data_IF_278033844606
#
_entry.id   IF_278033844606
#
_cell.length_a   1.000
_cell.length_b   1.000
_cell.length_c   1.000
_cell.angle_alpha   90.00
_cell.angle_beta   90.00
_cell.angle_gamma   90.00
#
_symmetry.space_group_name_H-M   'P 1'
#
loop_
_entity.id
_entity.type
_entity.pdbx_description
1 polymer ?
#
# COMPACT_ATOMS: atom_id res chain seq x y z
N UNK A 1 -22.16 -7.34 11.43
CA UNK A 1 -20.73 -6.89 12.29
C UNK A 1 -20.11 -5.73 12.22
N UNK A 2 -20.93 -4.82 10.90
CA UNK A 2 -20.35 -3.25 10.76
C UNK A 2 -20.95 -2.42 12.11
N UNK A 3 -21.98 -2.76 13.02
CA UNK A 3 -22.09 -2.17 13.84
C UNK A 3 -21.22 -1.53 15.31
N UNK A 4 -20.58 -2.46 15.29
CA UNK A 4 -19.41 -3.19 16.53
C UNK A 4 -18.43 -2.23 16.31
N UNK A 5 -18.11 -2.35 14.95
CA UNK A 5 -16.64 -1.89 14.67
C UNK A 5 -16.93 -0.46 14.44
N UNK A 6 -17.69 0.22 13.74
CA UNK A 6 -18.19 1.78 13.93
C UNK A 6 -18.28 2.05 15.35
N UNK A 7 -18.21 1.80 16.66
CA UNK A 7 -19.08 1.80 17.72
C UNK A 7 -17.57 2.22 18.44
N UNK A 8 -16.51 1.23 18.11
CA UNK A 8 -14.97 0.96 18.43
C UNK A 8 -14.50 1.92 17.50
N UNK A 9 -14.86 2.51 16.30
CA UNK A 9 -14.09 3.63 15.80
C UNK A 9 -14.38 4.74 16.03
N UNK A 10 -15.72 5.45 16.74
CA UNK A 10 -15.76 6.26 16.46
C UNK A 10 -15.27 6.68 18.25
N UNK A 11 -15.59 5.28 19.25
CA UNK A 11 -15.08 5.29 20.75
C UNK A 11 -13.11 5.66 20.39
N UNK A 12 -12.59 5.11 19.56
CA UNK A 12 -11.18 5.60 19.48
C UNK A 12 -10.81 6.51 18.89
N UNK A 13 -11.71 7.40 18.01
CA UNK A 13 -11.58 8.58 16.81
C UNK A 13 -11.57 9.55 18.56
N UNK A 14 -12.63 9.65 19.15
CA UNK A 14 -13.28 10.48 19.95
C UNK A 14 -11.70 10.27 21.03
N UNK A 15 -11.39 9.41 21.66
CA UNK A 15 -10.01 8.78 22.76
C UNK A 15 -9.07 9.75 21.84
N UNK A 16 -8.36 9.68 20.79
CA UNK A 16 -7.47 10.18 20.35
C UNK A 16 -7.65 12.30 20.06
N UNK A 17 -8.13 12.21 19.79
CA UNK A 17 -9.49 13.68 19.54
C UNK A 17 -9.08 14.33 20.98
N UNK A 18 -9.09 13.62 22.05
CA UNK A 18 -9.27 14.37 23.85
C UNK A 18 -8.27 15.32 23.81
N UNK A 19 -6.92 15.31 23.24
CA UNK A 19 -5.49 16.11 22.67
C UNK A 19 -5.82 16.88 22.06
N UNK A 20 -6.35 16.80 20.94
CA UNK A 20 -6.37 18.16 19.75
C UNK A 20 -7.72 19.04 19.36
N UNK A 21 -8.60 18.59 20.08
CA UNK A 21 -9.86 19.86 20.01
C UNK A 21 -10.40 20.05 21.42
N UNK A 22 -10.80 21.52 21.43
CA UNK A 22 -11.03 21.72 22.69
C UNK A 22 -12.26 20.56 23.09
N UNK A 23 -12.63 20.88 24.76
CA UNK A 23 -13.33 20.36 25.62
C UNK A 23 -15.00 20.31 24.93
N UNK A 24 -15.56 21.48 24.55
CA UNK A 24 -16.47 22.20 24.28
C UNK A 24 -17.06 20.90 23.21
N UNK A 25 -16.22 21.26 22.14
CA UNK A 25 -16.47 20.38 20.66
C UNK A 25 -16.29 18.64 20.61
N UNK A 26 -15.27 18.38 21.46
CA UNK A 26 -15.56 16.78 22.20
C UNK A 26 -16.55 16.18 22.68
N UNK A 27 -17.47 16.55 23.08
CA UNK A 27 -18.97 16.08 23.54
C UNK A 27 -19.75 16.24 22.01
N UNK A 28 -19.49 17.03 20.96
CA UNK A 28 -20.17 16.92 19.65
C UNK A 28 -19.32 16.12 18.50
N UNK A 29 -17.90 15.97 18.79
CA UNK A 29 -17.68 15.12 17.64
C UNK A 29 -17.68 13.57 17.33
N UNK A 30 -18.32 13.13 17.68
CA UNK A 30 -19.13 11.42 17.87
C UNK A 30 -20.71 12.06 17.06
N UNK A 31 -21.93 12.66 17.66
CA UNK A 31 -22.81 12.94 16.90
C UNK A 31 -22.03 13.50 15.62
N UNK A 32 -21.27 14.44 15.30
CA UNK A 32 -20.93 15.28 13.96
C UNK A 32 -20.26 14.09 13.48
N UNK A 33 -19.43 13.01 13.64
CA UNK A 33 -18.72 12.26 13.02
C UNK A 33 -19.53 10.50 12.21
N UNK A 34 -20.40 10.52 12.86
CA UNK A 34 -22.00 9.84 12.66
C UNK A 34 -22.74 10.26 12.05
N UNK A 35 -22.77 11.45 11.72
CA UNK A 35 -23.31 12.48 10.23
C UNK A 35 -22.33 12.08 9.13
N UNK A 36 -21.21 12.24 9.71
CA UNK A 36 -20.52 12.64 8.19
C UNK A 36 -20.21 10.74 7.92
N UNK A 37 -19.91 10.02 8.44
CA UNK A 37 -20.30 8.48 7.87
C UNK A 37 -21.52 8.19 7.28
N UNK A 38 -22.89 8.69 7.89
CA UNK A 38 -23.97 8.26 7.20
C UNK A 38 -23.75 9.34 6.29
N UNK A 39 -23.68 9.91 5.58
CA UNK A 39 -23.42 10.79 4.35
C UNK A 39 -22.20 10.37 2.91
N UNK A 40 -21.59 9.48 3.79
CA UNK A 40 -20.65 8.53 2.60
C UNK A 40 -21.69 8.33 1.46
N UNK A 41 -22.14 7.66 1.74
CA UNK A 41 -23.46 6.80 0.50
C UNK A 41 -24.18 8.04 -0.26
N UNK A 42 -24.02 9.17 0.07
CA UNK A 42 -24.14 10.25 -0.94
C UNK A 42 -23.17 10.29 -1.64
N UNK A 43 -21.78 10.00 -1.59
CA UNK A 43 -21.28 9.82 -2.47
C UNK A 43 -20.59 8.90 -3.34
N UNK A 44 -21.57 8.14 -2.86
CA UNK A 44 -20.72 6.24 -3.69
C UNK A 44 -21.01 6.68 -5.33
N UNK A 45 -21.44 7.33 -5.36
CA UNK A 45 -21.81 7.64 -7.20
C UNK A 45 -20.65 8.87 -7.32
N UNK A 46 -19.81 9.24 -6.81
CA UNK A 46 -18.78 10.28 -7.25
C UNK A 46 -17.18 9.31 -6.94
N UNK A 47 -16.60 9.65 -8.02
CA UNK A 47 -14.98 9.01 -8.09
C UNK A 47 -14.39 10.27 -7.98
N UNK A 48 -12.97 9.89 -7.30
CA UNK A 48 -11.80 10.75 -7.93
C UNK A 48 -10.95 9.77 -8.77
N UNK A 49 -10.40 10.79 -9.44
CA UNK A 49 -9.27 9.95 -10.45
C UNK A 49 -8.46 11.01 -10.18
N UNK A 50 -7.16 10.12 -9.38
CA UNK A 50 -5.53 10.94 -8.91
C UNK A 50 -5.02 10.07 -10.63
N UNK A 51 -4.28 11.08 -11.46
CA UNK A 51 -3.04 10.59 -12.14
C UNK A 51 -1.31 11.23 -11.66
N UNK A 52 -1.09 10.29 -11.72
CA UNK A 52 0.57 11.07 -11.24
C UNK A 52 1.60 10.08 -12.42
N UNK A 53 2.35 11.01 -12.82
CA UNK A 53 3.47 10.17 -13.83
C UNK A 53 4.81 9.74 -12.78
N UNK A 54 4.64 8.85 -13.66
CA UNK A 54 6.10 7.77 -12.85
C UNK A 54 7.51 8.18 -13.23
N UNK A 55 8.45 8.18 -12.43
CA UNK A 55 10.19 7.77 -12.79
C UNK A 55 10.06 6.31 -13.29
N UNK A 56 10.69 6.54 -14.75
CA UNK A 56 11.29 5.33 -14.93
C UNK A 56 9.83 5.02 -16.45
N UNK A 57 10.80 4.45 -17.41
CA UNK A 57 10.27 3.99 -18.60
C UNK A 57 9.60 2.39 -18.75
N UNK A 58 8.29 2.16 -18.13
CA UNK A 58 7.89 0.53 -18.64
C UNK A 58 7.78 0.40 -20.24
N UNK A 59 8.57 -0.93 -20.58
CA UNK A 59 8.00 -1.30 -21.74
C UNK A 59 7.02 -1.22 -22.00
N UNK A 60 5.90 -1.17 -20.71
CA UNK A 60 4.58 -1.50 -20.87
C UNK A 60 2.83 -0.77 -20.51
N UNK A 61 2.44 -0.55 -21.60
CA UNK A 61 1.20 -0.15 -22.11
C UNK A 61 0.07 -1.07 -21.56
N UNK A 62 -0.55 -0.98 -19.81
CA UNK A 62 -1.73 -1.89 -20.02
C UNK A 62 -3.09 -0.70 -19.46
N UNK A 63 -3.91 -1.33 -20.20
CA UNK A 63 -4.98 -0.78 -19.30
C UNK A 63 -5.87 -1.86 -18.60
N UNK A 64 -5.81 -1.50 -17.41
CA UNK A 64 -6.75 -2.60 -16.07
C UNK A 64 -8.05 -2.23 -16.34
N UNK A 65 -8.26 -3.11 -14.88
CA UNK A 65 -9.72 -3.12 -15.00
C UNK A 65 -10.30 -1.96 -14.37
N UNK A 66 -11.69 -1.94 -13.59
CA UNK A 66 -12.39 -0.70 -13.48
C UNK A 66 -11.92 -0.07 -12.48
N UNK A 67 -10.62 -0.18 -11.61
CA UNK A 67 -9.80 0.39 -10.62
C UNK A 67 -8.54 1.20 -11.00
N UNK A 68 -7.96 0.59 -12.48
CA UNK A 68 -6.87 1.57 -12.45
C UNK A 68 -6.68 1.91 -13.96
N UNK A 69 -6.59 3.29 -14.58
CA UNK A 69 -6.88 3.26 -15.72
C UNK A 69 -5.62 4.27 -16.51
N UNK A 70 -4.96 2.84 -17.10
CA UNK A 70 -3.30 3.42 -17.73
C UNK A 70 -2.16 3.52 -17.30
N UNK A 71 -1.38 2.69 -17.96
CA UNK A 71 -0.24 3.49 -17.96
C UNK A 71 0.37 4.03 -19.82
N UNK A 72 0.12 5.23 -19.27
CA UNK A 72 -0.32 6.47 -20.68
C UNK A 72 0.82 7.10 -21.15
N UNK A 73 1.70 7.05 -22.39
CA UNK A 73 2.55 7.93 -23.12
C UNK A 73 2.30 9.30 -23.03
N UNK A 74 2.13 10.05 -22.35
CA UNK A 74 1.54 11.36 -22.18
C UNK A 74 2.65 12.41 -22.87
N UNK A 75 2.55 12.81 -24.23
CA UNK A 75 3.85 13.82 -24.49
C UNK A 75 4.15 13.05 -25.95
N UNK A 76 4.14 14.34 -26.92
CA UNK A 76 5.06 14.29 -27.97
C UNK A 76 6.63 13.41 -28.18
N UNK A 77 6.93 14.33 -27.96
CA UNK A 77 8.70 13.77 -27.86
C UNK A 77 9.47 13.17 -26.92
N UNK A 78 8.93 14.06 -25.95
CA UNK A 78 9.03 13.56 -24.23
C UNK A 78 8.09 12.35 -23.94
N UNK A 79 8.30 11.13 -24.19
CA UNK A 79 7.73 10.20 -23.37
C UNK A 79 7.04 10.31 -21.91
N UNK A 80 6.45 10.37 -21.11
CA UNK A 80 6.07 10.07 -19.63
C UNK A 80 4.42 9.45 -19.84
N UNK A 81 5.13 8.14 -18.15
CA UNK A 81 4.63 7.59 -18.00
C UNK A 81 3.19 7.86 -17.19
N UNK A 82 2.26 7.69 -17.23
CA UNK A 82 1.29 8.56 -16.01
C UNK A 82 0.54 6.93 -15.62
N UNK A 83 0.40 6.54 -14.14
CA UNK A 83 -1.10 5.73 -13.88
C UNK A 83 -2.27 6.94 -12.97
N UNK A 84 -3.22 6.32 -13.45
CA UNK A 84 -5.21 7.18 -13.24
C UNK A 84 -5.10 4.89 -12.24
N UNK A 85 -5.38 6.38 -10.73
CA UNK A 85 -6.40 5.62 -9.79
C UNK A 85 -7.33 5.62 -9.73
N UNK A 86 -8.69 5.04 -9.38
CA UNK A 86 -9.64 5.94 -9.09
C UNK A 86 -10.19 5.21 -7.50
N UNK A 87 -10.68 6.19 -6.94
CA UNK A 87 -10.82 6.37 -5.58
C UNK A 87 -12.15 7.05 -4.87
N UNK A 88 -12.46 6.92 -3.97
CA UNK A 88 -13.70 7.78 -3.46
C UNK A 88 -13.60 9.06 -2.89
N UNK A 89 -14.35 9.63 -3.11
CA UNK A 89 -14.65 11.09 -2.89
C UNK A 89 -15.03 11.32 -1.36
N UNK A 90 -13.63 11.02 -0.78
CA UNK A 90 -13.95 11.88 0.72
C UNK A 90 -13.55 12.75 0.98
N UNK A 91 -12.33 13.33 0.08
CA UNK A 91 -11.55 14.69 0.64
C UNK A 91 -12.20 15.75 0.71
N UNK A 92 -13.86 15.95 0.62
CA UNK A 92 -14.10 17.43 0.18
C UNK A 92 -15.88 17.87 0.61
N UNK A 93 -15.88 18.84 0.73
CA UNK A 93 -18.19 19.09 0.83
C UNK A 93 -18.21 19.17 2.41
N UNK A 94 -17.21 18.52 3.56
CA UNK A 94 -17.76 18.61 4.79
C UNK A 94 -18.18 19.24 5.11
N UNK A 95 -18.03 20.70 4.66
CA UNK A 95 -19.09 21.84 5.41
C UNK A 95 -20.46 21.91 5.02
N UNK A 96 -21.36 21.38 4.18
CA UNK A 96 -22.61 20.66 4.34
C UNK A 96 -22.83 20.03 5.31
N UNK A 97 -22.22 19.28 6.23
CA UNK A 97 -22.18 18.53 7.26
C UNK A 97 -21.88 19.24 8.45
N UNK A 98 -21.21 19.78 8.48
CA UNK A 98 -20.23 20.51 9.82
C UNK A 98 -19.99 21.78 9.72
N UNK A 99 -21.08 22.46 10.43
CA UNK A 99 -20.55 23.88 10.30
C UNK A 99 -19.92 24.69 11.11
N UNK A 100 -19.13 24.12 12.46
CA UNK A 100 -18.18 24.11 13.50
C UNK A 100 -16.73 23.81 12.55
N UNK A 101 -15.85 25.25 12.39
CA UNK A 101 -14.83 24.86 12.03
C UNK A 101 -14.19 23.87 12.47
N UNK A 102 -13.34 24.08 13.79
CA UNK A 102 -12.66 23.13 14.54
C UNK A 102 -12.73 21.83 14.48
N UNK A 103 -14.33 21.35 14.62
CA UNK A 103 -14.61 20.02 14.15
C UNK A 103 -14.43 19.78 12.60
N UNK A 104 -14.55 20.98 11.94
CA UNK A 104 -14.76 20.76 10.06
C UNK A 104 -13.20 20.35 9.74
N UNK A 105 -12.19 21.24 10.40
CA UNK A 105 -10.50 21.20 10.35
C UNK A 105 -10.37 19.75 10.41
N UNK A 106 -10.59 19.30 11.77
CA UNK A 106 -10.37 18.16 12.55
C UNK A 106 -10.68 16.30 11.98
N UNK A 107 -12.00 16.32 11.56
CA UNK A 107 -13.02 15.15 10.71
C UNK A 107 -12.49 15.25 8.94
N UNK A 108 -12.23 16.99 8.41
CA UNK A 108 -11.72 16.53 7.27
C UNK A 108 -10.29 16.28 6.88
N UNK A 109 -9.78 16.38 8.08
CA UNK A 109 -8.29 15.77 8.03
C UNK A 109 -8.36 14.15 7.87
N UNK A 110 -9.10 14.04 8.98
CA UNK A 110 -9.30 12.26 8.80
C UNK A 110 -9.76 11.95 7.22
N UNK A 111 -10.92 12.48 7.36
CA UNK A 111 -11.37 11.80 5.63
C UNK A 111 -10.37 12.21 4.38
N UNK A 112 -9.81 13.14 4.59
CA UNK A 112 -8.45 13.67 3.35
C UNK A 112 -7.58 11.91 3.56
N UNK A 113 -6.89 11.75 4.56
CA UNK A 113 -6.06 10.70 4.84
C UNK A 113 -6.44 9.61 4.33
N UNK A 114 -8.24 9.33 4.82
CA UNK A 114 -8.40 8.02 4.31
C UNK A 114 -8.53 7.96 3.05
N UNK A 115 -8.90 8.94 2.25
CA UNK A 115 -8.77 8.90 1.16
C UNK A 115 -7.78 8.58 0.32
N UNK A 116 -6.38 8.82 0.97
CA UNK A 116 -5.42 9.08 0.71
C UNK A 116 -4.45 7.29 0.80
N UNK A 117 -5.44 6.78 2.00
CA UNK A 117 -5.06 5.33 2.37
C UNK A 117 -5.65 4.33 1.06
N UNK A 118 -6.75 4.86 0.51
CA UNK A 118 -7.66 3.82 -0.58
C UNK A 118 -6.42 4.20 -2.03
N UNK A 119 -6.38 5.50 -1.97
CA UNK A 119 -5.61 6.40 -3.66
C UNK A 119 -4.46 5.59 -3.67
N UNK A 120 -3.66 5.63 -2.40
CA UNK A 120 -2.72 5.18 -2.35
C UNK A 120 -2.29 3.01 -2.44
N UNK A 121 -3.34 2.87 -1.61
CA UNK A 121 -3.85 1.16 -1.81
C UNK A 121 -3.95 0.56 -3.56
N UNK A 122 -4.51 2.04 -4.31
CA UNK A 122 -5.02 1.07 -5.55
C UNK A 122 -3.36 1.45 -6.13
N UNK A 123 -2.77 2.95 -5.95
CA UNK A 123 -1.75 2.54 -6.85
C UNK A 123 -0.54 1.51 -6.36
N UNK A 124 -0.31 1.32 -5.20
CA UNK A 124 0.76 0.27 -5.50
C UNK A 124 0.73 -0.87 -5.71
N UNK A 125 -0.38 -1.19 -5.89
CA UNK A 125 -1.12 -2.27 -6.79
C UNK A 125 -0.40 -2.50 -8.34
N UNK A 126 -0.49 -1.60 -9.43
CA UNK A 126 0.32 -1.66 -10.58
C UNK A 126 1.81 -1.54 -9.99
N UNK A 127 2.27 -0.32 -9.72
CA UNK A 127 3.62 -0.25 -9.20
C UNK A 127 4.32 -1.33 -8.61
N UNK A 128 3.58 -2.15 -7.52
CA UNK A 128 4.01 -3.47 -6.83
C UNK A 128 4.41 -4.40 -7.75
N UNK A 129 3.07 -4.53 -9.07
CA UNK A 129 3.10 -5.89 -9.94
C UNK A 129 4.66 -5.19 -11.23
N UNK A 130 4.93 -3.80 -11.65
CA UNK A 130 5.88 -3.39 -12.19
C UNK A 130 6.99 -4.09 -11.68
N UNK A 131 7.33 -3.36 -10.55
CA UNK A 131 8.95 -3.88 -9.43
C UNK A 131 8.78 -5.34 -9.52
N UNK A 132 8.03 -5.94 -9.44
CA UNK A 132 8.09 -7.21 -9.52
C UNK A 132 8.61 -8.11 -10.60
N UNK A 133 8.05 -7.48 -11.75
CA UNK A 133 8.00 -8.01 -13.38
C UNK A 133 9.87 -7.24 -13.81
N UNK A 134 9.70 -6.48 -12.96
CA UNK A 134 11.78 -5.04 -14.17
C UNK A 134 12.01 -5.68 -13.20
N UNK A 135 12.32 -5.89 -11.64
CA UNK A 135 13.42 -5.75 -10.12
C UNK A 135 13.73 -4.31 -10.51
N UNK A 136 12.97 -3.51 -10.82
CA UNK A 136 12.79 -1.69 -10.77
C UNK A 136 12.21 -1.11 -9.85
N UNK A 137 12.96 -0.24 -9.41
CA UNK A 137 12.11 0.56 -8.66
C UNK A 137 11.34 2.08 -10.04
N UNK A 138 9.66 1.99 -9.51
CA UNK A 138 8.97 2.52 -10.23
C UNK A 138 8.35 3.98 -8.89
N UNK A 139 8.48 4.69 -9.03
CA UNK A 139 8.41 5.82 -7.87
C UNK A 139 7.23 6.91 -8.60
N UNK A 140 6.15 7.99 -7.86
CA UNK A 140 5.62 8.97 -8.27
C UNK A 140 6.18 10.14 -8.46
N UNK A 141 6.35 10.96 -9.45
CA UNK A 141 7.01 12.44 -9.83
C UNK A 141 5.68 13.38 -9.51
N UNK A 142 6.39 14.43 -8.80
CA UNK A 142 5.24 15.14 -8.38
C UNK A 142 4.14 15.24 -7.87
N UNK A 143 3.39 16.07 -7.81
CA UNK A 143 1.48 15.72 -7.19
C UNK A 143 0.38 15.50 -8.09
N UNK A 144 -0.27 14.71 -7.26
CA UNK A 144 -1.13 14.10 -8.19
C UNK A 144 -1.84 14.94 -9.28
N UNK A 145 -2.36 14.90 -10.36
CA UNK A 145 -3.33 15.53 -10.67
C UNK A 145 -4.79 15.26 -10.52
N UNK A 146 -5.65 15.89 -10.11
CA UNK A 146 -6.88 15.39 -9.70
C UNK A 146 -7.87 15.68 -10.67
N UNK A 147 -8.07 15.36 -11.99
CA UNK A 147 -8.49 15.53 -13.11
C UNK A 147 -10.16 14.97 -12.97
N UNK A 148 -11.47 16.12 -12.91
CA UNK A 148 -12.59 15.51 -12.92
C UNK A 148 -12.63 14.36 -14.67
N UNK A 149 -13.44 13.90 -14.78
CA UNK A 149 -14.07 13.03 -15.70
C UNK A 149 -13.07 13.32 -17.04
N UNK A 150 -13.69 14.48 -17.49
CA UNK A 150 -12.86 14.91 -18.74
C UNK A 150 -11.52 14.37 -19.30
N UNK A 151 -10.48 14.44 -18.23
CA UNK A 151 -9.24 13.25 -18.80
C UNK A 151 -9.52 11.87 -19.03
N UNK A 152 -10.27 11.51 -18.20
CA UNK A 152 -10.61 10.25 -18.79
C UNK A 152 -11.23 9.60 -19.64
N UNK A 153 -11.92 10.55 -20.45
CA UNK A 153 -12.45 10.93 -22.14
C UNK A 153 -11.27 11.12 -23.01
N UNK A 154 -10.61 11.54 -22.75
CA UNK A 154 -9.34 11.60 -23.16
C UNK A 154 -8.00 10.63 -23.68
N UNK A 155 -8.29 9.93 -22.47
CA UNK A 155 -7.54 8.27 -22.50
C UNK A 155 -7.69 7.34 -23.61
N UNK A 156 -7.45 7.11 -24.98
CA UNK A 156 -7.51 6.05 -25.60
C UNK A 156 -8.14 4.88 -24.47
N UNK A 157 -9.00 4.16 -24.69
CA UNK A 157 -9.34 2.88 -24.05
C UNK A 157 -8.59 1.53 -24.67
N UNK A 158 -8.26 1.77 -25.74
CA UNK A 158 -7.57 0.33 -26.84
C UNK A 158 -6.32 1.07 -27.10
N UNK A 159 -5.28 0.77 -26.20
CA UNK A 159 -3.76 0.21 -26.79
C UNK A 159 -3.17 -0.74 -27.19
N UNK A 160 -2.67 -0.47 -28.41
CA UNK A 160 -2.05 -1.48 -29.16
C UNK A 160 -0.86 -1.57 -28.12
N UNK A 161 -0.76 -3.19 -27.80
CA UNK A 161 0.25 -3.76 -26.84
C UNK A 161 1.31 -4.60 -27.40
N UNK A 162 2.55 -3.48 -27.77
CA UNK A 162 4.15 -4.08 -28.62
C UNK A 162 4.42 -4.50 -27.38
N UNK A 163 4.71 -5.70 -27.40
CA UNK A 163 5.08 -6.13 -25.83
C UNK A 163 6.07 -7.89 -25.98
N UNK A 164 6.70 -7.49 -25.21
CA UNK A 164 7.26 -9.01 -24.80
C UNK A 164 6.21 -9.63 -24.10
N UNK A 165 5.43 -10.82 -24.46
CA UNK A 165 4.30 -11.28 -23.78
C UNK A 165 4.60 -11.99 -22.99
N UNK A 166 6.10 -12.33 -22.36
CA UNK A 166 6.58 -13.29 -21.18
C UNK A 166 6.43 -12.01 -19.80
N UNK A 167 6.57 -10.90 -20.06
CA UNK A 167 6.95 -10.32 -19.28
C UNK A 167 5.75 -9.76 -18.98
N UNK A 168 4.27 -9.02 -19.96
CA UNK A 168 3.18 -8.92 -19.96
C UNK A 168 2.41 -10.04 -19.23
N UNK A 169 2.80 -11.29 -19.27
CA UNK A 169 1.69 -12.36 -17.80
C UNK A 169 2.50 -12.10 -16.82
N UNK A 170 3.44 -12.44 -16.72
CA UNK A 170 4.12 -12.03 -15.37
C UNK A 170 3.16 -10.94 -14.83
N UNK A 171 3.41 -9.26 -15.23
CA UNK A 171 2.89 -8.58 -14.88
C UNK A 171 1.33 -8.48 -14.58
N UNK A 172 0.46 -9.30 -15.32
CA UNK A 172 -0.74 -9.57 -15.06
C UNK A 172 -1.06 -10.71 -14.26
N UNK A 173 -0.09 -11.92 -13.82
CA UNK A 173 -0.38 -12.19 -12.99
C UNK A 173 -0.39 -11.57 -11.49
N UNK A 174 0.90 -10.46 -11.48
CA UNK A 174 1.17 -10.00 -10.23
C UNK A 174 -0.19 -9.17 -9.82
N UNK A 175 -0.09 -8.26 -10.98
CA UNK A 175 -1.86 -7.19 -10.75
C UNK A 175 -2.79 -7.96 -9.85
N UNK A 176 -3.29 -9.12 -10.47
CA UNK A 176 -3.96 -9.83 -10.11
C UNK A 176 -4.15 -10.32 -8.96
N UNK A 177 -2.95 -10.67 -8.29
CA UNK A 177 -2.46 -11.10 -6.77
C UNK A 177 -2.45 -9.99 -5.99
N UNK A 178 -2.06 -8.92 -6.28
CA UNK A 178 -1.83 -7.81 -5.43
C UNK A 178 -3.43 -7.22 -4.76
N UNK A 179 -4.11 -6.91 -3.77
CA UNK A 179 -4.45 -5.89 -2.69
C UNK A 179 -4.00 -5.19 -1.92
N UNK A 180 -3.72 -4.22 -2.94
CA UNK A 180 -3.41 -2.77 -2.12
C UNK A 180 -4.27 -2.34 -1.06
N UNK A 181 -5.20 -2.63 -0.66
CA UNK A 181 -5.97 -2.32 0.12
C UNK A 181 -5.71 -2.59 1.34
N UNK A 182 -5.18 -4.11 1.21
CA UNK A 182 -4.56 -4.64 2.91
C UNK A 182 -3.18 -4.05 3.01
N UNK A 183 -3.09 -3.35 4.30
CA UNK A 183 -2.43 -2.29 4.59
C UNK A 183 -0.90 -3.33 5.29
N UNK A 184 -1.17 -4.40 5.36
CA UNK A 184 0.33 -5.31 5.23
C UNK A 184 0.71 -5.64 3.99
N UNK A 185 0.22 -6.16 2.51
CA UNK A 185 0.21 -5.94 1.53
C UNK A 185 0.88 -4.64 1.31
N UNK A 186 0.32 -3.89 1.11
CA UNK A 186 0.96 -1.86 1.29
C UNK A 186 2.06 -1.95 1.48
N UNK A 187 2.18 -2.18 3.19
CA UNK A 187 3.87 -2.02 3.27
C UNK A 187 4.54 -2.92 3.45
N UNK A 188 4.62 -4.30 3.10
CA UNK A 188 5.15 -5.29 2.27
C UNK A 188 5.99 -4.86 1.03
N UNK A 189 5.10 -3.89 0.34
CA UNK A 189 5.70 -3.72 -1.34
C UNK A 189 6.19 -2.50 -1.11
N UNK A 190 5.89 -1.41 0.36
CA UNK A 190 6.67 -0.66 0.16
C UNK A 190 8.09 -0.56 0.64
N UNK A 191 8.40 -1.56 1.61
CA UNK A 191 9.61 -2.29 2.07
C UNK A 191 10.37 -3.03 0.99
N UNK A 192 9.56 -3.61 0.13
CA UNK A 192 10.05 -3.90 -1.19
C UNK A 192 10.91 -3.27 -2.04
N UNK A 193 10.04 -2.43 -2.30
CA UNK A 193 10.37 -0.99 -3.16
C UNK A 193 11.85 0.02 -2.77
N UNK A 194 11.63 0.08 -1.59
CA UNK A 194 13.08 0.52 -1.02
C UNK A 194 13.99 -0.42 -0.81
N UNK A 195 13.94 -1.95 -0.26
CA UNK A 195 15.28 -2.44 -0.50
C UNK A 195 15.74 -2.85 -2.23
N UNK A 196 14.77 -2.88 -3.31
CA UNK A 196 14.94 -2.58 -5.26
C UNK A 196 16.18 -1.27 -4.65
N UNK A 197 15.50 -0.01 -4.06
CA UNK A 197 16.37 1.14 -4.34
C UNK A 197 17.40 1.29 -3.79
N UNK A 198 17.33 0.91 -3.00
CA UNK A 198 18.68 0.93 -1.81
C UNK A 198 19.84 -0.01 -2.19
N UNK A 199 19.41 -1.27 -2.46
CA UNK A 199 20.26 -1.99 -3.25
C UNK A 199 20.75 -1.07 -4.50
N UNK A 200 20.18 -0.96 -5.78
CA UNK A 200 20.53 -0.59 -6.70
C UNK A 200 21.39 1.09 -6.69
N UNK A 201 21.17 1.46 -5.59
CA UNK A 201 22.23 2.74 -4.94
C UNK A 201 23.31 2.54 -4.26
N UNK A 202 23.90 0.79 -4.09
CA UNK A 202 24.77 0.80 -3.15
C UNK A 202 24.64 0.49 -1.81
N UNK A 203 23.51 0.95 -1.28
CA UNK A 203 23.01 1.24 0.03
C UNK A 203 22.86 -0.18 0.48
N UNK A 204 24.02 -1.11 1.05
CA UNK A 204 23.67 -2.45 1.24
C UNK A 204 23.46 -2.69 2.66
N UNK A 205 23.08 -2.16 3.71
CA UNK A 205 22.96 -2.38 5.17
C UNK A 205 21.82 -1.83 5.11
N UNK A 206 21.30 -0.98 4.86
CA UNK A 206 19.64 -0.66 4.38
C UNK A 206 18.70 -1.54 3.82
N UNK A 207 19.69 -1.69 2.76
CA UNK A 207 18.86 -2.60 1.70
C UNK A 207 18.51 -3.87 2.60
N UNK A 208 19.24 -4.31 3.29
CA UNK A 208 19.24 -6.00 4.28
C UNK A 208 18.47 -5.54 4.75
N UNK A 209 18.14 -4.72 5.59
CA UNK A 209 16.99 -3.79 6.85
C UNK A 209 15.78 -4.08 6.25
N UNK A 210 15.65 -3.07 4.89
CA UNK A 210 14.12 -2.72 4.42
C UNK A 210 14.02 -4.44 3.75
N UNK A 211 14.91 -5.63 3.38
CA UNK A 211 14.19 -6.90 3.17
C UNK A 211 13.54 -7.52 4.52
N UNK A 212 14.64 -7.34 5.39
CA UNK A 212 13.88 -8.01 6.97
C UNK A 212 12.21 -7.59 7.45
N UNK A 213 12.32 -6.09 7.00
CA UNK A 213 11.03 -5.54 7.69
C UNK A 213 9.89 -6.13 6.92
N UNK A 214 10.44 -6.57 4.82
CA UNK A 214 9.46 -7.49 4.39
C UNK A 214 8.75 -8.68 4.92
N UNK A 215 9.69 -9.45 5.47
CA UNK A 215 9.33 -11.22 6.65
C UNK A 215 8.65 -10.50 7.85
N UNK A 216 9.41 -9.35 8.33
CA UNK A 216 8.50 -9.41 9.42
C UNK A 216 7.02 -8.78 9.23
N UNK A 217 6.97 -7.94 8.45
CA UNK A 217 5.44 -7.92 7.70
C UNK A 217 4.57 -8.97 7.61
N UNK A 218 5.09 -9.80 6.61
CA UNK A 218 4.27 -11.13 6.67
C UNK A 218 3.78 -12.25 7.91
N UNK A 219 5.09 -12.02 8.71
CA UNK A 219 5.05 -12.23 10.16
C UNK A 219 3.48 -11.87 10.63
N UNK A 220 3.53 -10.67 11.04
CA UNK A 220 2.35 -10.05 11.98
C UNK A 220 1.50 -9.98 11.51
N UNK A 221 1.41 -10.65 9.75
CA UNK A 221 -0.32 -10.11 8.80
C UNK A 221 -0.14 -12.10 9.81
N UNK A 222 0.10 -13.03 9.47
CA UNK A 222 -0.33 -13.76 9.77
C UNK A 222 -0.74 -13.72 11.37
N UNK A 223 -0.09 -13.13 12.04
CA UNK A 223 -0.51 -12.99 13.35
C UNK A 223 -1.85 -12.27 13.59
N UNK A 224 -1.91 -11.35 12.76
CA UNK A 224 -3.51 -10.85 12.96
C UNK A 224 -4.46 -11.45 12.01
N UNK A 225 -3.97 -12.54 11.22
CA UNK A 225 -5.12 -13.28 11.03
C UNK A 225 -5.30 -14.44 11.78
N UNK A 226 -4.78 -13.98 12.94
CA UNK A 226 -4.70 -15.19 14.46
C UNK A 226 -4.20 -16.61 14.09
N UNK A 227 -2.70 -16.81 13.29
CA UNK A 227 -2.33 -17.74 13.46
C UNK A 227 -1.51 -17.73 14.17
N UNK A 228 -1.17 -18.61 15.05
CA UNK A 228 -0.10 -18.48 15.91
C UNK A 228 1.34 -19.35 15.43
N UNK A 229 1.83 -18.56 14.76
CA UNK A 229 3.33 -18.89 14.27
C UNK A 229 4.43 -18.04 14.95
N UNK A 230 5.38 -18.77 15.37
CA UNK A 230 6.50 -18.26 16.04
C UNK A 230 7.47 -17.95 14.37
N UNK A 231 8.48 -16.31 14.51
CA UNK A 231 9.13 -15.94 13.54
C UNK A 231 9.96 -16.94 12.84
N UNK A 232 10.42 -18.28 13.12
CA UNK A 232 11.61 -19.14 12.46
C UNK A 232 10.28 -20.54 12.13
N UNK A 233 8.76 -20.47 12.29
CA UNK A 233 7.99 -21.51 11.92
C UNK A 233 7.52 -21.01 10.88
N UNK A 234 6.96 -19.15 10.61
CA UNK A 234 5.57 -18.89 9.70
C UNK A 234 6.58 -19.09 8.63
N UNK A 235 7.45 -19.50 8.10
CA UNK A 235 7.78 -19.32 6.54
C UNK A 235 7.13 -20.71 5.89
N UNK A 236 6.80 -22.11 7.24
CA UNK A 236 5.86 -22.97 6.90
C UNK A 236 4.97 -22.67 6.44
N UNK A 237 4.08 -21.60 7.09
CA UNK A 237 2.82 -22.17 7.01
C UNK A 237 2.26 -21.23 5.65
N UNK A 238 3.24 -20.73 5.02
CA UNK A 238 3.63 -20.31 3.73
C UNK A 238 3.85 -20.97 2.69
N UNK A 239 4.35 -22.28 3.10
CA UNK A 239 4.36 -23.90 2.27
C UNK A 239 5.73 -23.57 1.32
N UNK A 240 6.57 -22.53 1.78
CA UNK A 240 7.81 -21.80 1.69
C UNK A 240 8.75 -23.33 1.74
N UNK A 241 9.24 -23.46 0.49
CA UNK A 241 10.28 -24.61 0.16
C UNK A 241 11.53 -24.26 0.96
N UNK A 242 12.93 -25.42 1.39
CA UNK A 242 13.57 -25.24 2.08
C UNK A 242 14.43 -24.52 2.31
N UNK A 243 14.97 -24.05 0.68
CA UNK A 243 15.80 -23.09 0.42
C UNK A 243 15.21 -21.40 0.94
N UNK A 244 14.17 -21.50 1.11
CA UNK A 244 13.52 -20.11 1.22
C UNK A 244 13.99 -19.94 2.49
N UNK A 245 13.44 -20.89 3.43
CA UNK A 245 13.17 -21.26 5.01
C UNK A 245 14.58 -20.61 5.42
N UNK A 246 15.60 -21.36 4.80
CA UNK A 246 17.16 -21.25 5.07
C UNK A 246 17.43 -19.63 5.28
N UNK A 247 17.17 -19.06 4.01
CA UNK A 247 16.97 -17.50 3.40
C UNK A 247 16.66 -16.73 4.50
N UNK A 248 15.15 -16.89 4.99
CA UNK A 248 14.68 -15.96 5.95
C UNK A 248 15.17 -16.11 7.09
N UNK A 249 15.81 -17.18 7.56
CA UNK A 249 16.62 -17.19 8.68
C UNK A 249 17.95 -16.34 8.90
N UNK A 250 18.84 -16.23 7.69
CA UNK A 250 19.96 -16.07 7.58
C UNK A 250 19.90 -14.45 7.57
N UNK A 251 18.68 -14.20 6.50
CA UNK A 251 18.20 -12.19 6.78
C UNK A 251 18.24 -11.89 8.09
N UNK A 252 17.88 -12.51 8.94
CA UNK A 252 17.83 -12.14 10.44
C UNK A 252 19.14 -12.17 11.08
N UNK A 253 19.98 -13.05 11.20
CA UNK A 253 21.42 -13.07 11.69
C UNK A 253 22.31 -12.21 11.03
N UNK A 254 22.06 -11.94 9.41
CA UNK A 254 22.75 -10.54 8.58
C UNK A 254 22.25 -9.21 9.39
N UNK A 255 21.25 -9.13 9.46
CA UNK A 255 20.78 -7.97 10.31
C UNK A 255 21.23 -7.73 11.33
N UNK A 256 21.37 -8.76 12.03
CA UNK A 256 21.74 -8.86 13.55
C UNK A 256 23.02 -8.46 13.75
N UNK A 257 23.91 -9.28 12.53
CA UNK A 257 25.42 -9.03 12.81
C UNK A 257 25.47 -7.48 12.44
N UNK A 258 24.20 -6.38 11.32
CA UNK A 258 25.00 -5.08 11.06
C UNK A 258 24.13 -4.30 12.52
N UNK A 259 23.00 -4.42 12.34
CA UNK A 259 21.89 -3.32 13.23
C UNK A 259 21.87 -3.43 15.25
N UNK A 260 22.63 -4.90 15.89
CA UNK A 260 22.37 -4.74 16.61
C UNK A 260 23.95 -4.71 17.51
N UNK A 261 25.24 -4.90 16.32
CA UNK A 261 26.05 -4.92 17.17
C UNK A 261 27.58 -4.25 16.28
N UNK A 262 27.39 -2.79 15.81
CA UNK A 262 28.31 -2.61 15.07
C UNK A 262 29.64 -2.95 15.02
N UNK A 263 29.91 -3.80 15.37
CA UNK A 263 31.91 -3.82 15.95
C UNK A 263 33.01 -4.81 15.37
N UNK A 264 32.48 -5.52 14.34
CA UNK A 264 33.23 -6.66 13.64
C UNK A 264 33.37 -6.46 12.18
N UNK A 265 32.59 -5.50 11.17
CA UNK A 265 32.68 -5.41 9.85
C UNK A 265 32.72 -4.07 9.70
N UNK A 266 33.81 -3.38 8.72
CA UNK A 266 33.81 -2.21 8.31
C UNK A 266 32.87 -1.91 7.40
N UNK A 267 31.71 -0.97 7.43
CA UNK A 267 30.75 -0.65 6.54
C UNK A 267 30.85 -0.47 5.31
N UNK A 268 32.63 -0.05 4.60
CA UNK A 268 32.75 -0.15 3.06
C UNK A 268 32.98 -1.38 2.59
N UNK A 269 33.16 -2.71 3.68
CA UNK A 269 33.16 -3.99 2.90
C UNK A 269 31.95 -4.39 2.70
N UNK A 270 30.91 -3.61 3.29
CA UNK A 270 29.22 -4.52 2.86
C UNK A 270 29.17 -4.87 1.64
N UNK A 271 29.55 -4.07 0.15
CA UNK A 271 29.52 -4.79 -0.94
C UNK A 271 29.99 -5.79 -1.35
N UNK A 272 31.45 -6.04 -1.06
CA UNK A 272 32.03 -7.22 -1.03
C UNK A 272 31.61 -8.18 -0.26
N UNK A 273 31.00 -8.19 1.00
CA UNK A 273 30.76 -8.99 1.66
C UNK A 273 29.25 -9.77 1.16
N UNK A 274 28.41 -8.76 0.72
CA UNK A 274 26.89 -9.36 0.45
C UNK A 274 26.47 -8.86 -0.57
N UNK A 275 26.55 -7.90 -1.44
CA UNK A 275 26.33 -7.90 -2.65
C UNK A 275 25.77 -9.13 -3.75
N UNK A 276 26.76 -9.38 -3.90
CA UNK A 276 25.98 -11.27 -4.81
C UNK A 276 24.60 -11.66 -3.61
N UNK A 277 24.71 -12.05 -1.87
CA UNK A 277 23.88 -12.42 -1.57
C UNK A 277 22.75 -11.53 -1.97
N UNK A 278 22.31 -10.26 -1.34
CA UNK A 278 21.31 -9.48 -1.71
C UNK A 278 20.94 -9.31 -3.08
N UNK A 279 21.91 -10.16 -4.67
CA UNK A 279 20.84 -10.11 -5.98
C UNK A 279 20.38 -11.02 -5.76
N UNK A 280 20.86 -12.47 -5.38
CA UNK A 280 20.38 -13.71 -5.24
C UNK A 280 18.98 -13.71 -4.34
N UNK A 281 19.35 -12.99 -3.65
CA UNK A 281 18.01 -12.20 -2.38
C UNK A 281 16.41 -12.03 -3.20
N UNK A 282 16.67 -11.55 -4.46
CA UNK A 282 15.60 -10.84 -4.80
C UNK A 282 14.22 -12.48 -5.34
N UNK A 283 15.01 -13.55 -6.17
CA UNK A 283 13.84 -14.66 -6.01
C UNK A 283 13.21 -14.70 -4.90
N UNK A 284 13.98 -15.07 -3.92
CA UNK A 284 13.63 -15.48 -2.79
C UNK A 284 12.55 -14.67 -2.37
N UNK A 285 12.54 -13.53 -2.22
CA UNK A 285 11.63 -11.97 -1.77
C UNK A 285 10.44 -11.82 -2.57
N UNK A 286 10.56 -12.91 -3.97
CA UNK A 286 9.30 -12.48 -4.82
C UNK A 286 8.46 -14.09 -4.86
N UNK A 287 8.96 -14.98 -4.22
CA UNK A 287 8.16 -15.88 -3.85
C UNK A 287 7.75 -16.09 -2.35
N UNK A 288 7.98 -15.40 -1.62
CA UNK A 288 7.83 -15.21 -0.37
C UNK A 288 6.53 -13.97 -0.22
N UNK A 289 6.74 -13.08 -1.07
CA UNK A 289 5.71 -12.36 -1.64
C UNK A 289 4.30 -12.78 -2.24
N UNK A 290 5.00 -13.96 -3.17
CA UNK A 290 3.62 -14.38 -3.46
C UNK A 290 2.99 -15.35 -2.90
N UNK A 291 3.42 -16.16 -1.95
CA UNK A 291 3.08 -16.95 -0.90
C UNK A 291 2.10 -16.17 -0.11
N UNK A 292 2.87 -15.07 0.17
CA UNK A 292 2.02 -14.05 1.01
C UNK A 292 0.43 -13.12 0.74
N UNK A 293 0.81 -13.32 -0.86
CA UNK A 293 -0.41 -12.56 -1.87
C UNK A 293 -1.03 -13.56 -1.99
N UNK A 294 -1.21 -14.84 -2.09
CA UNK A 294 -1.90 -16.38 -2.36
C UNK A 294 -2.58 -16.30 -1.31
N UNK A 295 -2.06 -16.27 -0.10
CA UNK A 295 -2.33 -16.49 1.26
C UNK A 295 -3.57 -15.52 1.64
N UNK A 296 -3.58 -14.37 1.57
CA UNK A 296 -4.23 -12.79 1.35
C UNK A 296 -5.35 -13.58 0.44
N UNK A 297 -5.22 -14.06 -0.85
CA UNK A 297 -6.09 -14.12 -2.15
C UNK A 297 -7.23 -14.90 -1.39
N UNK A 298 -6.97 -16.19 -0.52
CA UNK A 298 -7.44 -17.37 -0.21
C UNK A 298 -8.01 -16.79 1.05
N UNK A 299 -8.15 -16.03 1.40
CA UNK A 299 -8.46 -15.44 3.14
C UNK A 299 -9.01 -14.03 3.03
N UNK A 300 -9.48 -13.49 2.17
CA UNK A 300 -9.57 -12.17 2.35
C UNK A 300 -10.28 -11.83 3.13
N UNK A 301 -9.93 -10.47 3.46
CA UNK A 301 -11.06 -9.90 4.78
C UNK A 301 -10.97 -8.27 4.54
N UNK A 302 -10.51 -7.88 3.33
CA UNK A 302 -10.15 -6.65 2.84
C UNK A 302 -11.14 -6.72 1.11
N UNK A 303 -12.29 -6.66 0.91
CA UNK A 303 -12.53 -5.95 -0.46
C UNK A 303 -11.34 -4.78 -1.47
N UNK A 304 -11.17 -5.83 -2.64
CA UNK A 304 -10.20 -5.04 -3.82
C UNK A 304 -10.80 -4.30 -4.25
N UNK A 305 -12.33 -4.69 -4.99
CA UNK A 305 -13.41 -3.46 -5.63
C UNK A 305 -14.09 -3.87 -4.99
N UNK A 306 -14.63 -2.61 -4.22
CA UNK A 306 -16.11 -2.45 -3.52
C UNK A 306 -17.23 -1.67 -4.63
N UNK A 307 -18.62 -1.95 -4.46
CA UNK A 307 -19.36 -1.37 -5.28
C UNK A 307 -19.88 -0.44 -4.71
N UNK A 308 -19.55 -0.10 -3.06
CA UNK A 308 -20.10 1.06 -3.05
C UNK A 308 -18.72 1.22 -1.35
N UNK A 309 -17.98 2.38 -1.67
CA UNK A 309 -17.39 2.88 -0.88
C UNK A 309 -17.58 3.18 0.85
N UNK A 310 -19.14 3.77 0.83
CA UNK A 310 -19.49 3.93 2.20
C UNK A 310 -19.86 2.94 2.85
N UNK A 311 -19.90 1.56 2.31
CA UNK A 311 -20.13 0.14 3.23
C UNK A 311 -18.96 -0.38 3.29
N UNK A 312 -17.93 -0.59 2.11
CA UNK A 312 -16.31 -0.77 2.20
C UNK A 312 -15.47 0.44 3.84
N UNK A 313 -15.90 1.46 3.96
CA UNK A 313 -15.64 2.20 4.85
C UNK A 313 -16.41 1.77 6.32
N UNK A 314 -17.59 1.31 6.32
CA UNK A 314 -18.45 0.89 7.35
C UNK A 314 -17.52 -0.26 7.84
N UNK A 315 -17.01 -1.22 7.11
CA UNK A 315 -16.42 -2.43 7.40
C UNK A 315 -15.33 -2.24 7.28
N UNK A 316 -13.96 -2.01 7.20
CA UNK A 316 -12.94 -1.10 7.15
C UNK A 316 -12.04 -0.33 8.16
N UNK A 317 -13.32 0.66 9.08
CA UNK A 317 -13.17 1.70 8.98
C UNK A 317 -12.01 2.04 10.32
N UNK A 318 -11.57 0.77 11.51
CA UNK A 318 -11.27 0.47 12.06
C UNK A 318 -9.43 0.07 11.31
N UNK A 319 -9.66 -0.19 10.73
CA UNK A 319 -8.32 -0.70 9.76
C UNK A 319 -8.00 0.27 8.93
N UNK A 320 -8.59 1.56 8.45
CA UNK A 320 -7.93 3.20 8.15
C UNK A 320 -8.16 3.65 9.33
N UNK A 321 -8.70 4.12 10.16
CA UNK A 321 -8.08 4.12 11.73
C UNK A 321 -6.76 4.19 12.04
N UNK A 322 -6.44 2.67 12.24
CA UNK A 322 -4.96 2.41 12.38
C UNK A 322 -4.28 2.47 11.71
N UNK A 323 -4.32 2.47 10.51
CA UNK A 323 -3.51 2.79 9.45
C UNK A 323 -3.20 4.24 9.16
N UNK A 324 -4.19 5.27 9.33
CA UNK A 324 -4.19 6.48 9.14
C UNK A 324 -3.40 7.03 10.44
N UNK A 325 -3.76 6.77 11.78
CA UNK A 325 -2.95 7.11 12.84
C UNK A 325 -1.64 6.65 13.46
N UNK A 326 -1.60 5.62 12.65
CA UNK A 326 -0.55 4.51 13.43
C UNK A 326 -0.71 3.97 14.91
N UNK A 327 -1.90 4.01 15.28
CA UNK A 327 -2.30 3.70 16.85
C UNK A 327 -1.92 2.07 17.07
N UNK A 328 -1.40 1.21 16.19
CA UNK A 328 -1.16 -0.19 16.40
C UNK A 328 -0.23 -0.78 15.62
N UNK A 329 0.54 0.00 14.46
CA UNK A 329 1.26 -0.39 13.52
C UNK A 329 2.97 -0.60 14.64
N UNK A 330 3.69 -1.00 14.54
CA UNK A 330 5.17 -1.15 14.79
C UNK A 330 5.64 -0.82 14.33
N UNK A 331 6.69 0.55 14.95
CA UNK A 331 7.85 0.89 14.15
C UNK A 331 8.85 -0.30 13.92
#
# INVERSE_FOLDING_TARGET
MSKAKLNEFYSSYRRYSEHHISEKQLNKLVPCLKRCVSSLSERDNSEILEVREIYTKPLIEYCGDNSFLGLYNWGGDDKSFVIGVKGPFWKRGWRKVINNEELYDHVSWFFHFANQYVTRGRAIEPLGALSLTFDETFEYIGSPRISERSFLNSIPLNFPCDFDNDKYTIFDNWINKINGMDPFIQRALYFYFRFIDLRNHGYFDEAITALDKVIDIGHKFLLERKVECRRDDFVKFYSLEKDIQTWVNQIYEVRSLFGGHPSNTKWWDSEELYGEWLDESTPFIKQFLSAMFDYENNNRLIEKNPLLWSEWFKQNCMTIYNSVWFHKLPF
#
